data_IF_608474295265
#
_entry.id   IF_608474295265
#
_cell.length_a   1.000
_cell.length_b   1.000
_cell.length_c   1.000
_cell.angle_alpha   90.00
_cell.angle_beta   90.00
_cell.angle_gamma   90.00
#
_symmetry.space_group_name_H-M   'P 1'
#
loop_
_entity.id
_entity.type
_entity.pdbx_description
1 polymer ?
#
# COMPACT_ATOMS: atom_id res chain seq x y z
N UNK A 1 -6.71 -2.80 -21.06
CA UNK A 1 -6.65 -1.17 -21.29
C UNK A 1 -6.53 -0.44 -20.10
N UNK A 2 -5.38 0.78 -19.79
CA UNK A 2 -6.19 1.39 -18.37
C UNK A 2 -5.25 2.89 -19.05
N UNK A 3 -5.73 3.66 -18.15
CA UNK A 3 -5.14 5.54 -18.59
C UNK A 3 -3.70 5.41 -17.93
N UNK A 4 -2.83 5.80 -19.00
CA UNK A 4 -1.49 6.07 -17.69
C UNK A 4 -1.65 7.28 -17.37
N UNK A 5 -1.43 7.17 -15.49
CA UNK A 5 -1.24 8.40 -14.53
C UNK A 5 0.07 8.84 -15.17
N UNK A 6 0.15 10.16 -15.02
CA UNK A 6 1.40 10.93 -14.69
C UNK A 6 1.41 10.86 -12.89
N UNK A 7 2.14 10.07 -12.31
CA UNK A 7 2.50 10.38 -10.59
C UNK A 7 3.64 10.63 -10.25
N UNK A 8 2.83 11.97 -8.93
CA UNK A 8 3.58 12.36 -8.42
C UNK A 8 4.22 11.66 -6.47
N UNK A 9 3.70 10.63 -6.84
CA UNK A 9 3.85 9.46 -6.06
C UNK A 9 2.91 7.97 -6.32
N UNK A 10 3.73 7.00 -5.74
CA UNK A 10 3.51 5.70 -5.65
C UNK A 10 3.56 4.95 -4.63
N UNK A 11 2.30 4.53 -3.62
CA UNK A 11 2.41 4.01 -2.52
C UNK A 11 2.12 2.75 -2.04
N UNK A 12 2.36 1.81 -1.63
CA UNK A 12 1.84 0.49 -1.40
C UNK A 12 1.39 0.25 0.31
N UNK A 13 0.45 0.86 0.39
CA UNK A 13 -0.20 0.87 1.55
C UNK A 13 -0.69 -0.46 1.89
N UNK A 14 -0.85 -1.03 3.41
CA UNK A 14 -0.72 -2.32 3.91
C UNK A 14 -1.74 -2.37 5.09
N UNK A 15 -2.60 -3.39 5.16
CA UNK A 15 -3.29 -3.67 5.98
C UNK A 15 -3.21 -5.43 6.88
N UNK A 16 -3.82 -5.31 7.16
CA UNK A 16 -4.38 -6.67 7.91
C UNK A 16 -5.89 -6.84 8.74
N UNK A 17 -6.12 -7.97 8.62
CA UNK A 17 -7.58 -8.30 9.27
C UNK A 17 -7.45 -9.85 9.64
N UNK A 18 -8.16 -9.99 10.83
CA UNK A 18 -8.80 -10.91 11.57
C UNK A 18 -10.20 -10.53 11.91
N UNK A 19 -10.73 -11.62 12.20
CA UNK A 19 -12.07 -11.06 13.00
C UNK A 19 -11.61 -10.69 14.71
N UNK A 20 -10.85 -11.51 15.13
CA UNK A 20 -9.90 -10.31 16.41
C UNK A 20 -9.66 -9.38 16.57
N UNK A 21 -9.14 -8.43 15.59
CA UNK A 21 -8.04 -7.81 14.89
C UNK A 21 -8.90 -6.55 14.24
N UNK A 22 -9.73 -6.84 14.21
CA UNK A 22 -10.36 -6.05 13.33
C UNK A 22 -9.22 -5.37 11.66
N UNK A 23 -10.18 -4.46 11.33
CA UNK A 23 -8.97 -4.19 10.11
C UNK A 23 -7.64 -3.12 11.11
N UNK A 24 -6.30 -3.70 10.41
CA UNK A 24 -5.32 -3.06 11.16
C UNK A 24 -4.54 -2.18 9.81
N UNK A 25 -4.34 -1.33 10.17
CA UNK A 25 -3.32 -0.78 8.98
C UNK A 25 -1.62 -1.17 9.98
N UNK A 26 -1.04 -1.58 8.83
CA UNK A 26 0.71 -2.00 8.98
C UNK A 26 1.49 -0.98 8.41
N UNK A 27 1.17 -0.35 7.56
CA UNK A 27 2.12 1.08 7.40
C UNK A 27 2.35 0.97 5.55
N UNK A 28 3.09 1.81 5.12
CA UNK A 28 3.09 1.94 3.48
C UNK A 28 4.56 2.16 3.16
N UNK A 29 4.66 1.93 2.02
CA UNK A 29 6.48 1.73 1.55
C UNK A 29 5.80 3.05 -0.25
N UNK A 30 6.97 3.41 -0.31
CA UNK A 30 6.86 4.25 -1.60
C UNK A 30 7.71 3.28 -2.43
N UNK A 31 6.84 2.91 -3.68
CA UNK A 31 7.58 2.35 -4.46
C UNK A 31 8.52 3.24 -5.65
N UNK A 32 9.83 2.54 -5.45
CA UNK A 32 10.63 3.57 -6.62
C UNK A 32 10.95 2.79 -7.92
N UNK A 33 10.39 4.00 -8.91
CA UNK A 33 10.31 3.05 -10.40
C UNK A 33 11.10 4.69 -11.04
N UNK A 34 11.66 4.29 -11.64
CA UNK A 34 12.15 4.91 -13.47
C UNK A 34 11.63 5.90 -14.06
N UNK A 35 11.44 6.63 -14.87
CA UNK A 35 10.32 7.77 -15.74
C UNK A 35 9.84 6.54 -16.99
N UNK A 36 10.58 4.98 -17.45
CA UNK A 36 9.60 4.68 -17.64
C UNK A 36 8.85 3.72 -17.30
N UNK A 37 8.30 3.63 -15.50
CA UNK A 37 7.31 3.12 -14.63
C UNK A 37 8.64 1.79 -14.67
N UNK A 38 9.49 1.55 -14.23
CA UNK A 38 10.17 0.14 -14.21
C UNK A 38 11.19 -0.09 -12.64
N UNK A 39 10.25 -0.92 -12.27
CA UNK A 39 10.20 -1.23 -10.31
C UNK A 39 11.92 -1.03 -9.95
N UNK A 40 12.50 -0.70 -9.24
CA UNK A 40 13.60 -0.60 -8.43
C UNK A 40 13.55 -1.12 -7.18
N UNK A 41 12.57 -1.17 -6.47
CA UNK A 41 12.59 -1.53 -5.31
C UNK A 41 11.40 -0.66 -3.94
N UNK A 42 11.56 -0.86 -2.93
CA UNK A 42 10.08 -0.35 -1.96
C UNK A 42 11.37 0.64 -0.91
N UNK A 43 11.13 1.63 -0.69
CA UNK A 43 11.45 2.48 1.02
C UNK A 43 10.23 2.62 1.55
N UNK A 44 10.23 2.27 3.17
CA UNK A 44 9.45 2.11 4.16
C UNK A 44 9.32 3.53 3.92
N UNK A 45 8.27 3.73 3.96
CA UNK A 45 7.50 5.90 4.21
C UNK A 45 6.31 5.98 5.73
N UNK A 46 6.71 7.11 6.17
CA UNK A 46 6.21 7.22 7.15
C UNK A 46 5.02 8.38 6.96
N UNK A 47 5.19 9.27 5.86
CA UNK A 47 4.78 10.42 5.55
C UNK A 47 3.73 10.21 4.10
N UNK A 48 2.75 9.37 4.53
CA UNK A 48 1.75 9.24 3.86
C UNK A 48 0.30 9.78 4.23
N UNK A 49 -0.15 10.47 2.97
CA UNK A 49 -1.43 11.10 3.08
C UNK A 49 -2.59 10.55 3.81
N UNK A 50 -3.23 11.02 4.65
CA UNK A 50 -4.36 10.45 4.82
C UNK A 50 -5.17 9.58 3.94
N UNK A 51 -5.98 11.06 3.00
CA UNK A 51 -6.70 10.26 1.96
C UNK A 51 -6.36 8.90 1.22
N UNK A 52 -5.03 8.78 0.81
CA UNK A 52 -4.20 7.48 0.62
C UNK A 52 -4.76 5.96 1.24
N UNK A 53 -3.93 6.38 2.46
CA UNK A 53 -4.32 5.45 3.74
C UNK A 53 -5.69 4.97 3.54
N UNK A 54 -6.93 5.95 3.82
CA UNK A 54 -7.99 5.97 3.53
C UNK A 54 -8.92 5.09 2.09
N UNK A 55 -8.19 5.83 1.31
CA UNK A 55 -8.31 4.78 0.03
C UNK A 55 -8.22 3.20 0.29
N UNK A 56 -7.28 3.24 0.65
CA UNK A 56 -6.75 1.56 0.98
C UNK A 56 -7.31 0.88 1.77
N UNK A 57 -8.00 1.64 3.04
CA UNK A 57 -8.89 1.19 3.76
C UNK A 57 -10.30 0.66 3.50
N UNK A 58 -10.74 1.60 2.29
CA UNK A 58 -12.33 1.30 1.58
C UNK A 58 -12.37 0.04 0.84
N UNK A 59 -10.30 -0.27 -0.13
CA UNK A 59 -10.34 -1.45 -1.04
C UNK A 59 -10.56 -2.44 0.46
N UNK A 60 -9.66 -2.88 1.50
CA UNK A 60 -9.69 -3.79 2.42
C UNK A 60 -11.01 -3.92 2.94
N UNK A 61 -11.88 -3.20 3.28
CA UNK A 61 -13.51 -2.96 4.23
C UNK A 61 -14.12 -3.97 2.73
N UNK A 62 -14.13 -3.93 1.76
CA UNK A 62 -14.93 -4.59 0.23
C UNK A 62 -14.28 -5.52 0.65
N UNK A 63 -12.63 -6.04 0.16
CA UNK A 63 -12.61 -7.46 0.53
C UNK A 63 -13.04 -8.23 1.66
N UNK A 64 -12.75 -7.61 2.94
CA UNK A 64 -13.15 -8.19 3.60
C UNK A 64 -14.80 -8.59 4.18
N UNK A 65 -15.17 -7.38 3.86
CA UNK A 65 -17.03 -7.57 3.27
C UNK A 65 -16.93 -8.64 2.00
N UNK A 66 -16.46 -9.28 1.08
CA UNK A 66 -16.45 -10.50 0.53
C UNK A 66 -15.87 -11.53 0.89
N UNK A 67 -15.02 -11.84 2.14
CA UNK A 67 -14.58 -12.81 2.51
C UNK A 67 -13.03 -12.90 2.87
N UNK A 68 -12.41 -11.97 2.71
CA UNK A 68 -11.17 -11.83 2.57
C UNK A 68 -10.40 -12.14 4.24
N UNK A 69 -9.69 -12.64 4.62
CA UNK A 69 -9.08 -12.70 6.06
C UNK A 69 -7.38 -13.10 5.64
N UNK A 70 -6.80 -12.39 6.54
CA UNK A 70 -4.76 -12.02 5.83
C UNK A 70 -4.56 -10.64 5.87
N UNK A 71 -3.48 -10.33 4.89
CA UNK A 71 -2.66 -9.57 5.19
C UNK A 71 -2.72 -9.19 3.37
N UNK A 72 -3.24 -8.03 3.55
CA UNK A 72 -3.50 -7.33 1.64
C UNK A 72 -2.04 -6.20 1.92
N UNK A 73 -1.86 -5.71 0.45
CA UNK A 73 -1.61 -4.71 0.33
C UNK A 73 -1.86 -4.09 -1.20
N UNK A 74 -1.77 -2.59 -1.28
CA UNK A 74 -2.68 -2.32 -2.31
C UNK A 74 -1.99 -0.95 -2.81
N UNK A 75 -1.30 -1.25 -4.15
CA UNK A 75 -0.18 -0.19 -4.79
C UNK A 75 -1.60 1.15 -5.37
N UNK A 76 -1.01 2.50 -4.99
CA UNK A 76 -1.70 3.35 -4.83
C UNK A 76 -1.39 4.58 -5.74
N UNK A 77 -1.02 4.99 -6.90
CA UNK A 77 -0.62 6.19 -7.19
C UNK A 77 -1.64 7.71 -6.83
N UNK A 78 -0.21 8.74 -6.77
CA UNK A 78 -1.20 10.08 -6.29
C UNK A 78 -0.57 10.93 -7.76
N UNK A 79 -1.70 11.54 -8.18
CA UNK A 79 -1.27 12.60 -9.56
C UNK A 79 -0.72 13.86 -8.91
N UNK A 80 -0.65 15.01 -9.43
CA UNK A 80 0.00 16.08 -8.98
C UNK A 80 -1.46 17.35 -8.32
N UNK A 81 -2.95 16.43 -9.04
CA UNK A 81 -4.12 17.20 -8.44
C UNK A 81 -4.11 16.38 -7.10
N UNK A 82 -3.49 15.35 -6.21
CA UNK A 82 -3.44 14.57 -5.60
C UNK A 82 -4.82 13.83 -5.71
N UNK A 83 -5.60 13.34 -6.44
CA UNK A 83 -6.17 12.12 -7.13
C UNK A 83 -5.76 10.84 -6.62
N UNK A 84 -6.32 9.79 -6.03
CA UNK A 84 -5.83 8.66 -6.38
C UNK A 84 -6.18 7.80 -6.35
N UNK A 85 -5.28 6.65 -7.13
CA UNK A 85 -5.43 5.61 -8.14
C UNK A 85 -5.06 4.45 -7.79
N UNK A 86 -5.92 3.56 -7.40
CA UNK A 86 -5.75 2.06 -7.40
C UNK A 86 -5.14 1.73 -8.80
N UNK A 87 -3.95 0.82 -8.49
CA UNK A 87 -3.34 -0.13 -10.09
C UNK A 87 -3.23 -1.62 -9.62
N UNK A 88 -3.09 -1.77 -8.73
CA UNK A 88 -2.88 -3.39 -8.06
C UNK A 88 -2.93 -3.32 -6.69
N UNK A 89 -4.17 -4.51 -7.13
CA UNK A 89 -5.10 -4.85 -5.38
C UNK A 89 -4.43 -6.39 -4.60
N UNK A 90 -3.05 -6.68 -3.79
CA UNK A 90 -2.43 -7.78 -3.72
C UNK A 90 -2.98 -8.11 -2.56
N UNK A 91 -4.18 -9.35 -2.41
CA UNK A 91 -4.90 -9.54 -1.39
C UNK A 91 -4.48 -10.89 -0.58
N UNK A 92 -2.68 -10.42 -0.79
CA UNK A 92 -1.69 -11.52 0.11
C UNK A 92 -0.77 -10.53 0.30
N UNK A 93 0.68 -10.89 1.08
CA UNK A 93 1.49 -10.87 1.92
C UNK A 93 2.47 -9.80 0.52
N UNK A 94 3.02 -9.69 0.60
CA UNK A 94 3.70 -8.90 -0.81
C UNK A 94 5.20 -7.98 -0.11
N UNK A 95 6.00 -7.73 -1.24
CA UNK A 95 7.73 -7.17 -0.71
C UNK A 95 8.02 -6.25 0.12
N UNK A 96 6.72 -5.71 0.12
CA UNK A 96 6.49 -4.70 1.73
C UNK A 96 6.58 -5.26 2.52
N UNK A 97 5.45 -6.32 2.56
CA UNK A 97 4.76 -6.45 4.00
C UNK A 97 5.93 -7.23 5.50
N UNK A 98 7.20 -7.50 4.92
CA UNK A 98 8.31 -7.98 5.68
C UNK A 98 8.80 -7.17 6.15
N UNK A 99 9.08 -5.95 5.19
CA UNK A 99 9.98 -4.45 5.48
C UNK A 99 9.33 -4.18 6.35
N UNK A 100 7.81 -3.34 6.42
CA UNK A 100 7.04 -3.04 7.68
C UNK A 100 7.43 -3.34 8.72
N UNK A 101 6.46 -5.02 8.70
CA UNK A 101 6.66 -5.58 10.23
C UNK A 101 8.04 -6.08 10.86
N UNK A 102 9.16 -5.69 10.25
CA UNK A 102 10.21 -6.14 10.84
C UNK A 102 10.99 -4.48 10.74
N UNK A 103 10.60 -3.28 10.69
CA UNK A 103 10.96 -2.39 10.75
C UNK A 103 11.58 -1.89 12.08
N UNK A 104 11.04 -1.97 13.15
CA UNK A 104 11.10 -1.48 14.32
C UNK A 104 12.68 -2.14 15.05
N UNK A 105 13.01 -3.98 14.65
CA UNK A 105 13.84 -4.88 14.56
C UNK A 105 14.92 -4.49 14.10
N UNK A 106 14.68 -4.27 12.99
CA UNK A 106 16.12 -3.68 12.06
C UNK A 106 17.01 -2.33 12.10
N UNK A 107 15.86 -1.25 13.01
CA UNK A 107 16.99 -0.04 13.28
C UNK A 107 17.94 -0.62 14.32
N UNK A 108 17.74 -1.29 14.84
CA UNK A 108 18.50 -1.62 16.52
C UNK A 108 20.14 -1.65 16.05
N UNK A 109 20.53 -1.63 14.89
CA UNK A 109 21.94 -1.82 14.40
C UNK A 109 23.10 -0.65 14.42
#
# INVERSE_FOLDING_TARGET
>A
IEQKIEEKANYCVQFAYSESLGIQYLGAATQLTDKYGFYNGNENTTNVPEHVIEAGRQIMENGVNQGFFGVAGFDLLVDEDDNVYAIDLNFRQNGSTSMLLLANELNSG
#
